data_IF_464954310170
#
_entry.id   IF_464954310170
#
_cell.length_a   1.000
_cell.length_b   1.000
_cell.length_c   1.000
_cell.angle_alpha   90.00
_cell.angle_beta   90.00
_cell.angle_gamma   90.00
#
_symmetry.space_group_name_H-M   'P 1'
#
loop_
_entity.id
_entity.type
_entity.pdbx_description
1 polymer ?
#
# COMPACT_ATOMS: atom_id res chain seq x y z
N UNK A 1 -1.83 -10.38 -25.98
CA UNK A 1 -2.26 -11.29 -24.43
C UNK A 1 -3.63 -9.79 -23.48
N UNK A 2 -4.17 -10.45 -22.26
CA UNK A 2 -5.22 -9.75 -22.08
C UNK A 2 -4.40 -8.88 -21.02
N UNK A 3 -4.79 -7.44 -20.86
CA UNK A 3 -4.20 -6.72 -19.63
C UNK A 3 -3.37 -6.91 -18.50
N UNK A 4 -4.76 -8.20 -17.65
CA UNK A 4 -4.72 -8.83 -16.67
C UNK A 4 -3.62 -9.91 -16.81
N UNK A 5 -3.37 -10.57 -17.62
CA UNK A 5 -2.30 -11.57 -17.99
C UNK A 5 -1.19 -11.00 -17.80
N UNK A 6 -0.78 -9.51 -18.40
CA UNK A 6 0.42 -9.14 -18.23
C UNK A 6 1.00 -8.69 -16.99
N UNK A 7 -0.22 -7.78 -16.11
CA UNK A 7 -0.02 -7.42 -14.70
C UNK A 7 0.25 -9.10 -14.01
N UNK A 8 -0.47 -9.88 -14.21
CA UNK A 8 0.23 -11.55 -13.29
C UNK A 8 1.40 -11.80 -13.91
N UNK A 9 1.59 -11.01 -15.12
CA UNK A 9 2.92 -12.63 -15.49
C UNK A 9 4.21 -11.09 -15.03
N UNK A 10 3.98 -9.54 -15.04
CA UNK A 10 5.04 -8.79 -14.35
C UNK A 10 5.26 -8.94 -12.80
N UNK A 11 4.13 -9.12 -12.33
CA UNK A 11 4.14 -9.42 -10.54
C UNK A 11 4.97 -10.44 -10.18
N UNK A 12 4.39 -11.44 -10.98
CA UNK A 12 5.37 -12.96 -11.00
C UNK A 12 6.93 -13.01 -11.37
N UNK A 13 6.98 -12.51 -12.27
CA UNK A 13 8.92 -12.38 -13.27
C UNK A 13 8.87 -11.24 -13.29
N UNK A 14 8.97 -10.23 -12.79
CA UNK A 14 9.11 -8.52 -13.11
C UNK A 14 10.17 -8.55 -14.34
N UNK A 15 11.71 -9.17 -14.38
CA UNK A 15 12.15 -9.40 -15.40
C UNK A 15 11.12 -9.85 -17.08
N UNK A 16 10.35 -10.18 -17.15
CA UNK A 16 9.49 -10.19 -18.31
C UNK A 16 8.87 -8.92 -18.95
N UNK A 17 9.04 -7.59 -18.26
CA UNK A 17 8.95 -6.29 -18.65
C UNK A 17 9.58 -6.37 -19.38
N UNK A 18 10.67 -6.54 -19.75
CA UNK A 18 11.76 -5.94 -20.99
C UNK A 18 11.58 -6.17 -21.59
N UNK A 19 10.70 -7.53 -22.30
CA UNK A 19 10.00 -7.82 -23.41
C UNK A 19 9.23 -7.61 -23.73
N UNK A 20 8.56 -6.46 -22.86
CA UNK A 20 7.27 -5.82 -23.74
C UNK A 20 7.07 -5.11 -24.79
N UNK A 21 6.45 -4.83 -26.07
CA UNK A 21 6.31 -3.48 -26.83
C UNK A 21 5.64 -2.69 -25.84
N UNK A 22 5.54 -1.58 -26.92
CA UNK A 22 4.83 -0.43 -26.33
C UNK A 22 3.29 -0.77 -25.63
N UNK A 23 2.53 -1.48 -26.98
CA UNK A 23 1.60 -1.43 -26.70
C UNK A 23 1.24 -2.04 -24.90
N UNK A 24 2.23 -3.11 -24.65
CA UNK A 24 1.68 -4.06 -23.56
C UNK A 24 2.50 -3.18 -22.66
N UNK A 25 3.24 -2.10 -22.36
CA UNK A 25 3.79 -1.35 -21.78
C UNK A 25 2.17 -0.38 -20.79
N UNK A 26 2.03 0.48 -22.22
CA UNK A 26 0.59 0.63 -22.04
C UNK A 26 -0.21 0.05 -21.34
N UNK A 27 -1.15 -1.11 -21.83
CA UNK A 27 -1.56 -2.02 -21.13
C UNK A 27 -1.73 -2.36 -19.38
N UNK A 28 -0.25 -2.80 -19.23
CA UNK A 28 0.13 -2.95 -17.90
C UNK A 28 0.14 -1.81 -16.87
N UNK A 29 0.78 -0.63 -17.18
CA UNK A 29 0.42 0.36 -16.72
C UNK A 29 -0.95 0.90 -16.27
N UNK A 30 -2.14 0.71 -17.10
CA UNK A 30 -3.55 0.86 -17.17
C UNK A 30 -3.99 -0.04 -16.08
N UNK A 31 -3.35 -1.39 -16.05
CA UNK A 31 -4.46 -1.87 -15.90
C UNK A 31 -3.36 -2.22 -14.29
N UNK A 32 -2.58 -2.20 -14.14
CA UNK A 32 -2.03 -1.76 -12.65
C UNK A 32 -2.27 -0.61 -11.55
N UNK A 33 -2.83 0.29 -12.65
CA UNK A 33 -3.86 1.67 -12.08
C UNK A 33 -5.26 1.44 -11.57
N UNK A 34 -5.72 0.76 -12.72
CA UNK A 34 -7.26 0.01 -12.41
C UNK A 34 -7.25 -0.82 -11.18
N UNK A 35 -6.04 -1.53 -10.78
CA UNK A 35 -5.70 -2.91 -9.99
C UNK A 35 -5.28 -2.32 -8.57
N UNK A 36 -4.71 -1.07 -8.93
CA UNK A 36 -3.97 -0.50 -7.24
C UNK A 36 -3.15 -1.12 -7.17
N UNK A 37 -2.36 -1.80 -8.42
CA UNK A 37 -1.31 -2.36 -7.98
C UNK A 37 0.32 -1.54 -8.36
N UNK A 38 0.24 -0.16 -8.87
CA UNK A 38 0.88 0.20 -9.31
C UNK A 38 2.25 0.25 -8.37
N UNK A 39 1.87 0.68 -7.52
CA UNK A 39 3.03 1.29 -6.57
C UNK A 39 3.74 -0.16 -6.05
N UNK A 40 2.86 -1.33 -6.24
CA UNK A 40 3.57 -2.73 -5.65
C UNK A 40 4.22 -3.12 -7.08
N UNK A 41 3.92 -3.14 -7.86
CA UNK A 41 4.48 -3.59 -9.47
C UNK A 41 6.07 -2.59 -9.42
N UNK A 42 5.21 -1.55 -9.24
CA UNK A 42 7.05 -0.63 -8.86
C UNK A 42 7.96 -1.62 -8.13
N UNK A 43 7.66 -1.21 -7.02
CA UNK A 43 8.86 -1.84 -5.65
C UNK A 43 9.33 -3.27 -6.62
N UNK A 44 8.63 -4.36 -7.12
CA UNK A 44 9.04 -5.66 -7.63
C UNK A 44 9.92 -5.44 -8.76
N UNK A 45 9.37 -4.12 -9.51
CA UNK A 45 10.72 -3.73 -10.89
C UNK A 45 11.68 -3.00 -10.04
N UNK A 46 11.83 -2.47 -9.15
CA UNK A 46 12.83 -2.48 -8.50
C UNK A 46 13.34 -2.78 -7.71
N UNK A 47 12.91 -4.01 -6.68
CA UNK A 47 13.67 -5.30 -6.00
C UNK A 47 14.71 -6.30 -7.22
N UNK A 48 13.59 -6.46 -8.65
CA UNK A 48 14.27 -6.94 -9.84
C UNK A 48 15.57 -6.42 -10.35
N UNK A 49 15.62 -5.36 -10.30
CA UNK A 49 16.76 -4.23 -11.13
C UNK A 49 16.26 -3.94 -12.24
N UNK A 50 15.10 -4.13 -12.58
CA UNK A 50 14.56 -4.17 -13.86
C UNK A 50 13.97 -2.57 -13.96
N UNK A 51 13.64 -1.32 -12.72
CA UNK A 51 13.40 -0.02 -12.96
C UNK A 51 14.15 0.20 -13.70
N UNK A 52 15.25 0.37 -13.79
CA UNK A 52 16.04 1.59 -14.33
C UNK A 52 16.65 1.22 -15.88
N UNK A 53 15.96 0.14 -16.24
CA UNK A 53 16.34 -0.03 -17.57
C UNK A 53 14.95 0.01 -18.59
N UNK A 54 14.16 0.55 -17.65
CA UNK A 54 12.62 0.85 -18.34
C UNK A 54 12.96 2.11 -18.90
N UNK A 55 12.12 2.56 -20.35
CA UNK A 55 11.94 3.88 -20.93
C UNK A 55 11.30 5.05 -19.69
N UNK A 56 11.72 6.04 -19.61
CA UNK A 56 11.70 6.97 -18.81
C UNK A 56 10.47 7.60 -18.31
N UNK A 57 9.59 7.37 -19.70
CA UNK A 57 8.07 7.81 -19.35
C UNK A 57 7.22 6.55 -18.69
N UNK A 58 7.81 5.45 -19.03
CA UNK A 58 7.30 4.77 -18.17
C UNK A 58 7.78 4.17 -16.57
N UNK A 59 8.41 4.74 -16.67
CA UNK A 59 9.23 4.64 -15.39
C UNK A 59 8.62 5.63 -14.09
N UNK A 60 8.44 6.69 -15.03
CA UNK A 60 7.44 8.13 -14.08
C UNK A 60 6.42 7.42 -13.19
N UNK A 61 5.42 6.70 -13.97
CA UNK A 61 4.35 6.36 -13.59
C UNK A 61 4.60 5.46 -12.16
N UNK A 62 5.48 4.70 -12.35
CA UNK A 62 6.37 3.59 -11.03
C UNK A 62 6.53 4.87 -9.66
N UNK A 63 7.61 5.28 -9.97
CA UNK A 63 8.11 6.26 -9.04
C UNK A 63 6.94 6.92 -8.16
N UNK A 64 6.13 7.83 -9.00
CA UNK A 64 4.89 8.53 -8.59
C UNK A 64 4.18 7.77 -7.98
N UNK A 65 3.01 6.44 -8.24
CA UNK A 65 2.97 5.93 -7.67
C UNK A 65 3.96 5.42 -6.24
N UNK A 66 4.89 4.90 -6.41
CA UNK A 66 5.97 4.72 -5.09
C UNK A 66 5.60 5.62 -4.09
N UNK A 67 5.91 7.04 -4.78
CA UNK A 67 6.17 7.96 -4.03
C UNK A 67 4.59 7.98 -2.69
N UNK A 68 3.70 8.36 -3.64
CA UNK A 68 2.48 8.57 -3.10
C UNK A 68 2.02 6.75 -2.31
N UNK A 69 2.35 5.85 -2.46
CA UNK A 69 2.62 4.78 -1.84
C UNK A 69 3.14 4.99 -0.21
N UNK A 70 4.27 5.48 -0.55
CA UNK A 70 5.08 6.19 0.70
C UNK A 70 4.72 7.13 1.57
N UNK A 71 3.69 8.41 0.77
CA UNK A 71 3.50 9.07 1.86
C UNK A 71 2.00 8.73 2.34
N UNK A 72 0.87 7.85 1.95
CA UNK A 72 0.13 7.19 2.62
C UNK A 72 0.43 6.28 3.81
N UNK A 73 1.36 5.34 3.69
CA UNK A 73 2.12 4.84 4.60
C UNK A 73 2.78 5.66 5.84
N UNK A 74 3.25 6.74 5.66
CA UNK A 74 3.53 8.22 6.63
C UNK A 74 2.28 8.54 7.37
N UNK A 75 0.99 8.32 6.46
CA UNK A 75 0.00 9.42 7.31
C UNK A 75 -0.86 8.27 7.98
N UNK A 76 -0.89 6.83 7.91
CA UNK A 76 -0.80 5.87 8.70
C UNK A 76 -0.28 5.62 9.97
N UNK A 77 0.33 5.58 9.54
CA UNK A 77 1.36 5.78 11.09
C UNK A 77 0.97 6.99 11.90
N UNK A 78 0.92 8.00 11.28
CA UNK A 78 0.89 9.44 11.87
C UNK A 78 -0.54 9.04 12.74
N UNK A 79 -1.25 8.75 11.91
CA UNK A 79 -3.09 7.93 12.82
C UNK A 79 -3.03 7.13 13.81
N UNK A 80 -2.45 6.09 13.20
CA UNK A 80 -2.05 4.91 14.41
C UNK A 80 -1.63 5.50 15.69
N UNK A 81 -0.07 6.72 15.77
CA UNK A 81 0.12 7.64 16.86
C UNK A 81 -1.37 8.52 17.23
N UNK A 82 -1.89 8.69 16.54
CA UNK A 82 -3.06 9.75 17.06
C UNK A 82 -3.94 8.81 17.67
N UNK A 83 -4.39 7.84 17.33
CA UNK A 83 -5.21 6.16 17.94
C UNK A 83 -4.67 6.23 19.62
N UNK A 84 -3.59 6.01 19.48
CA UNK A 84 -2.72 5.79 20.68
C UNK A 84 -2.46 6.61 21.77
N UNK A 85 -2.29 8.07 21.12
CA UNK A 85 -2.37 9.00 21.88
C UNK A 85 -3.71 8.99 22.33
N UNK A 86 -5.00 9.00 21.72
CA UNK A 86 -6.35 9.27 22.17
C UNK A 86 -6.86 8.31 23.35
N UNK A 87 -6.46 6.85 23.24
CA UNK A 87 -6.82 6.11 24.03
C UNK A 87 -5.77 5.89 25.08
N UNK A 88 -4.55 6.94 25.46
CA UNK A 88 -3.64 6.59 26.52
C UNK A 88 -4.09 6.66 27.60
N UNK A 89 -5.42 6.80 27.76
CA UNK A 89 -6.01 7.14 29.13
C UNK A 89 -6.76 6.29 29.71
N UNK A 90 -7.21 5.31 28.75
CA UNK A 90 -8.08 4.38 28.81
C UNK A 90 -7.41 2.84 29.02
N UNK A 91 -7.68 2.21 29.96
CA UNK A 91 -7.41 0.67 30.25
C UNK A 91 -8.46 -0.18 28.69
N UNK A 92 -7.69 0.09 28.06
CA UNK A 92 -8.30 -0.82 26.59
C UNK A 92 -7.26 -1.54 25.93
N UNK A 93 -7.52 -2.70 25.84
CA UNK A 93 -6.65 -3.42 24.83
C UNK A 93 -7.15 -2.90 22.99
N UNK A 94 -6.24 -2.85 22.41
CA UNK A 94 -6.07 -2.11 20.85
C UNK A 94 -5.51 -3.10 19.74
N UNK A 95 -5.90 -4.12 18.97
CA UNK A 95 -5.02 -5.40 18.42
C UNK A 95 -5.40 -3.98 16.56
N UNK A 96 -4.44 -3.83 15.92
CA UNK A 96 -4.24 -3.42 14.95
C UNK A 96 -4.33 -4.71 13.99
N UNK A 97 -5.09 -4.59 12.75
CA UNK A 97 -5.66 -5.91 11.78
C UNK A 97 -5.22 -5.28 10.27
N UNK A 98 -5.24 -6.26 9.30
CA UNK A 98 -4.90 -6.00 8.05
C UNK A 98 -3.49 -5.21 7.40
N UNK A 99 -3.60 -4.39 6.73
CA UNK A 99 -2.93 -3.25 6.20
C UNK A 99 -2.37 -2.16 7.32
N UNK A 100 -2.60 -2.21 8.25
CA UNK A 100 -1.94 -1.34 9.21
C UNK A 100 -1.54 -1.89 10.46
N UNK A 101 -2.16 -3.40 10.52
CA UNK A 101 -0.58 -4.07 10.91
C UNK A 101 0.35 -4.44 10.27
N UNK A 102 0.06 -5.16 9.29
CA UNK A 102 1.41 -5.33 8.27
C UNK A 102 2.40 -3.94 8.33
N UNK A 103 1.88 -2.59 7.97
CA UNK A 103 2.62 -1.74 8.11
C UNK A 103 3.67 -1.37 9.65
N UNK A 104 2.75 -1.85 10.46
CA UNK A 104 3.37 -1.53 12.23
C UNK A 104 4.75 -2.61 12.31
N UNK A 105 4.60 -3.88 11.87
CA UNK A 105 5.25 -4.92 11.31
C UNK A 105 6.40 -5.19 10.56
N UNK A 106 6.37 -3.61 9.56
CA UNK A 106 7.45 -3.56 8.43
C UNK A 106 7.61 -4.47 7.82
N UNK A 107 6.43 -5.49 7.40
CA UNK A 107 6.47 -6.11 6.08
C UNK A 107 6.47 -5.87 4.60
N UNK A 108 7.36 -6.17 4.04
CA UNK A 108 7.55 -6.06 2.77
C UNK A 108 6.31 -5.98 1.90
N UNK A 109 4.89 -6.54 1.92
CA UNK A 109 3.38 -6.42 1.71
C UNK A 109 3.05 -4.97 1.88
N UNK A 110 3.54 -4.22 3.07
CA UNK A 110 3.16 -2.90 2.98
C UNK A 110 4.02 -1.71 1.83
N UNK A 111 4.85 -2.01 1.69
CA UNK A 111 5.81 -0.64 0.65
C UNK A 111 4.78 -0.58 -0.25
N UNK A 112 4.19 -0.70 -1.04
CA UNK A 112 3.46 -0.65 -2.23
C UNK A 112 1.93 -0.78 -1.94
N UNK A 113 1.10 -0.83 -1.04
CA UNK A 113 -0.28 -0.88 -0.44
C UNK A 113 -0.42 0.27 -0.47
N UNK A 114 -2.24 0.01 -0.86
CA UNK A 114 -2.62 1.90 -0.67
C UNK A 114 -3.49 1.60 0.40
N UNK A 115 -3.36 1.82 1.74
CA UNK A 115 -4.61 2.08 2.77
C UNK A 115 -4.69 3.01 2.58
N UNK A 116 -5.99 2.91 2.99
CA UNK A 116 -7.29 3.97 2.93
C UNK A 116 -7.89 3.99 4.79
N UNK A 117 -7.67 3.14 5.16
CA UNK A 117 -7.97 3.30 6.53
C UNK A 117 -7.17 2.75 7.74
N UNK A 118 -7.25 2.97 8.89
CA UNK A 118 -6.72 2.13 9.63
C UNK A 118 -8.00 1.72 10.50
N UNK A 119 -7.93 -0.11 10.14
CA UNK A 119 -8.56 -1.35 10.95
C UNK A 119 -7.92 -1.35 12.31
N UNK A 120 -8.66 -1.43 13.47
CA UNK A 120 -8.44 -1.60 14.63
C UNK A 120 -9.90 -2.89 15.31
N UNK A 121 -9.51 -3.43 16.10
CA UNK A 121 -10.17 -4.56 16.88
C UNK A 121 -9.93 -3.81 18.30
N UNK A 122 -11.10 -4.16 18.87
CA UNK A 122 -10.88 -3.77 20.69
C UNK A 122 -12.01 -5.11 21.00
N UNK A 123 -12.18 -5.16 22.39
CA UNK A 123 -13.25 -6.26 22.96
C UNK A 123 -14.30 -5.56 23.03
N UNK A 124 -15.58 -6.25 22.81
CA UNK A 124 -16.69 -5.67 22.68
C UNK A 124 -17.42 -5.08 23.72
N UNK A 125 -17.25 -4.99 24.95
CA UNK A 125 -17.11 -4.14 25.90
C UNK A 125 -16.78 -2.75 26.19
N UNK A 126 -15.68 -2.55 25.23
CA UNK A 126 -14.43 -1.27 25.39
C UNK A 126 -14.97 -0.40 24.06
N UNK A 127 -15.66 -1.15 22.96
CA UNK A 127 -16.24 -0.25 22.25
C UNK A 127 -17.36 1.08 22.28
N UNK A 128 -17.67 1.24 23.08
CA UNK A 128 -18.58 2.43 23.86
C UNK A 128 -18.06 3.55 24.04
N UNK A 129 -16.86 3.64 25.30
CA UNK A 129 -16.02 4.29 26.03
C UNK A 129 -15.12 4.31 24.62
N UNK A 130 -14.40 3.23 24.17
CA UNK A 130 -13.31 3.45 22.77
C UNK A 130 -13.91 4.98 21.74
N UNK A 131 -14.71 4.62 21.37
CA UNK A 131 -15.94 5.22 19.90
C UNK A 131 -16.02 7.23 20.90
N UNK A 132 -16.17 6.82 22.04
CA UNK A 132 -16.65 8.08 22.47
C UNK A 132 -15.21 9.05 22.66
N UNK A 133 -14.25 7.98 22.84
CA UNK A 133 -12.55 8.95 23.71
C UNK A 133 -12.27 9.49 22.25
N UNK A 134 -12.43 8.48 20.71
CA UNK A 134 -12.06 8.56 19.80
C UNK A 134 -12.67 10.04 18.99
N UNK A 135 -13.75 9.96 19.34
CA UNK A 135 -15.21 11.44 18.58
C UNK A 135 -14.36 12.52 19.27
N UNK A 136 -14.18 12.28 20.62
CA UNK A 136 -13.95 13.50 21.57
C UNK A 136 -12.67 13.98 21.27
N UNK A 137 -11.28 13.16 20.57
CA UNK A 137 -10.11 13.60 20.10
C UNK A 137 -10.05 14.22 18.70
N UNK A 138 -10.87 14.03 18.16
CA UNK A 138 -11.28 14.57 16.58
C UNK A 138 -10.93 13.09 15.63
#
# INVERSE_FOLDING_TARGET
MKPAQLLIQALREPETVLGFQKPQLEALIVSSERSRLTATLGYRLEDAGVMARLPERVRHHFDAAMVNARFRNRLIRWEMNRVARALRDLDVEVVVIKGGAYLLLDLPLARGRLLADLDILVRRSDLPVLERQLLAAG
#
